data_IF_740875152641
#
_entry.id   IF_740875152641
#
_cell.length_a   1.000
_cell.length_b   1.000
_cell.length_c   1.000
_cell.angle_alpha   90.00
_cell.angle_beta   90.00
_cell.angle_gamma   90.00
#
_symmetry.space_group_name_H-M   'P 1'
#
loop_
_entity.id
_entity.type
_entity.pdbx_description
1 polymer ?
#
# COMPACT_ATOMS: atom_id res chain seq x y z
N UNK A 1 33.17 -65.76 -83.94
CA UNK A 1 31.96 -65.17 -84.40
C UNK A 1 30.66 -65.53 -82.45
N UNK A 2 30.23 -64.89 -82.20
CA UNK A 2 28.89 -65.28 -81.15
C UNK A 2 30.30 -64.86 -79.59
N UNK A 3 29.27 -64.15 -78.33
CA UNK A 3 28.51 -63.79 -78.02
C UNK A 3 28.66 -62.12 -77.50
N UNK A 4 27.69 -61.26 -77.58
CA UNK A 4 27.54 -59.96 -76.88
C UNK A 4 27.45 -60.10 -75.51
N UNK A 5 28.47 -59.80 -74.52
CA UNK A 5 28.52 -59.29 -72.97
C UNK A 5 27.23 -58.89 -72.70
N UNK A 6 27.02 -58.71 -71.70
CA UNK A 6 25.52 -58.05 -71.18
C UNK A 6 25.69 -56.74 -70.49
N UNK A 7 25.22 -55.98 -70.84
CA UNK A 7 24.95 -55.09 -69.99
C UNK A 7 23.79 -54.55 -69.53
N UNK A 8 23.90 -54.55 -68.23
CA UNK A 8 22.88 -54.75 -67.17
C UNK A 8 22.89 -53.59 -66.98
N UNK A 9 21.17 -53.14 -67.21
CA UNK A 9 20.52 -51.60 -67.01
C UNK A 9 20.59 -51.39 -65.27
N UNK A 10 21.04 -50.55 -64.83
CA UNK A 10 21.14 -49.74 -63.53
C UNK A 10 19.67 -49.61 -63.28
N UNK A 11 19.27 -50.67 -62.08
CA UNK A 11 17.70 -50.29 -61.73
C UNK A 11 17.51 -49.55 -61.26
N UNK A 12 16.19 -48.63 -61.47
CA UNK A 12 15.52 -47.50 -61.56
C UNK A 12 15.29 -47.04 -60.58
N UNK A 13 15.60 -48.11 -59.25
CA UNK A 13 15.59 -48.40 -57.65
C UNK A 13 17.26 -47.47 -57.32
N UNK A 14 18.13 -47.88 -58.30
CA UNK A 14 19.36 -47.04 -57.54
C UNK A 14 19.91 -45.48 -58.12
N UNK A 15 18.90 -45.53 -59.01
CA UNK A 15 19.09 -43.87 -59.38
C UNK A 15 17.65 -43.27 -58.90
N UNK A 16 16.90 -43.20 -57.89
CA UNK A 16 15.94 -43.23 -57.13
C UNK A 16 16.16 -42.75 -55.82
N UNK A 17 17.26 -43.62 -55.44
CA UNK A 17 18.48 -43.35 -53.70
C UNK A 17 18.14 -41.90 -53.73
N UNK A 18 19.79 -41.77 -54.81
CA UNK A 18 20.47 -40.07 -54.52
C UNK A 18 19.49 -39.14 -54.73
N UNK A 19 18.63 -39.50 -56.03
CA UNK A 19 17.55 -38.59 -55.82
C UNK A 19 16.30 -38.07 -54.87
N UNK A 20 16.08 -39.26 -53.59
CA UNK A 20 15.51 -39.15 -52.71
C UNK A 20 16.20 -38.67 -51.42
N UNK A 21 17.53 -39.00 -51.48
CA UNK A 21 18.43 -38.35 -50.37
C UNK A 21 19.26 -37.18 -50.72
N UNK A 22 18.79 -36.53 -51.98
CA UNK A 22 18.87 -35.18 -52.31
C UNK A 22 17.87 -34.25 -51.20
N UNK A 23 16.44 -34.74 -52.20
CA UNK A 23 15.44 -33.99 -51.75
C UNK A 23 14.81 -34.60 -50.47
N UNK A 24 15.54 -35.05 -49.13
CA UNK A 24 15.38 -35.30 -48.32
C UNK A 24 16.24 -34.48 -47.37
N UNK A 25 17.47 -33.73 -48.01
CA UNK A 25 18.32 -33.11 -47.59
C UNK A 25 17.98 -31.62 -48.03
N UNK A 26 17.54 -31.46 -49.02
CA UNK A 26 16.99 -29.74 -48.98
C UNK A 26 15.62 -29.71 -47.96
N UNK A 27 14.82 -30.84 -47.97
CA UNK A 27 13.68 -30.60 -47.24
C UNK A 27 14.41 -30.34 -45.53
N UNK A 28 15.40 -31.27 -44.97
CA UNK A 28 15.75 -31.10 -44.25
C UNK A 28 16.52 -29.69 -43.43
N UNK A 29 17.45 -29.15 -44.37
CA UNK A 29 17.46 -27.50 -44.91
C UNK A 29 16.44 -26.50 -44.83
N UNK A 30 15.34 -26.85 -45.22
CA UNK A 30 14.35 -25.81 -45.37
C UNK A 30 13.50 -26.03 -44.10
N UNK A 31 13.66 -27.18 -43.41
CA UNK A 31 13.11 -27.07 -42.32
C UNK A 31 13.19 -26.35 -41.11
N UNK A 32 15.11 -26.86 -40.89
CA UNK A 32 15.75 -25.93 -39.65
C UNK A 32 15.85 -24.57 -39.75
N UNK A 33 15.62 -24.01 -41.03
CA UNK A 33 15.88 -22.67 -41.67
C UNK A 33 14.07 -22.25 -41.23
N UNK A 34 13.10 -22.75 -41.62
CA UNK A 34 12.03 -22.45 -40.80
C UNK A 34 11.79 -22.41 -39.29
N UNK A 35 12.39 -23.22 -38.62
CA UNK A 35 12.19 -23.18 -37.25
C UNK A 35 13.05 -22.47 -36.80
N UNK A 36 14.35 -22.27 -37.12
CA UNK A 36 14.87 -20.78 -36.77
C UNK A 36 13.99 -19.38 -37.30
N UNK A 37 13.08 -19.17 -38.22
CA UNK A 37 12.67 -18.52 -38.22
C UNK A 37 11.63 -17.87 -36.99
N UNK A 38 10.73 -19.04 -37.46
CA UNK A 38 10.03 -18.85 -36.32
C UNK A 38 10.25 -18.90 -34.86
N UNK A 39 11.67 -19.53 -34.56
CA UNK A 39 11.91 -19.29 -33.42
C UNK A 39 12.77 -17.78 -33.13
N UNK A 40 13.31 -17.21 -33.98
CA UNK A 40 13.46 -15.61 -33.84
C UNK A 40 11.70 -14.72 -34.18
N UNK A 41 10.87 -14.69 -34.53
CA UNK A 41 9.62 -14.32 -34.76
C UNK A 41 8.83 -14.75 -33.12
N UNK A 42 9.58 -15.71 -32.47
CA UNK A 42 8.24 -16.04 -31.01
C UNK A 42 9.04 -15.59 -30.15
N UNK A 43 10.61 -15.65 -30.08
CA UNK A 43 11.42 -14.74 -29.13
C UNK A 43 11.40 -13.57 -29.42
N UNK A 44 10.77 -12.89 -30.14
CA UNK A 44 11.14 -11.30 -30.21
C UNK A 44 9.95 -11.16 -29.67
N UNK A 45 9.85 -10.09 -28.61
CA UNK A 45 8.80 -9.92 -27.69
C UNK A 45 8.35 -8.58 -28.64
N UNK A 46 6.83 -9.02 -28.93
CA UNK A 46 6.09 -7.87 -29.92
C UNK A 46 5.76 -6.45 -29.16
N UNK A 47 5.80 -6.65 -28.38
CA UNK A 47 5.71 -5.17 -27.29
C UNK A 47 6.82 -5.25 -26.42
N UNK A 48 7.56 -3.80 -26.78
CA UNK A 48 8.15 -3.48 -25.35
C UNK A 48 7.75 -2.61 -24.49
N UNK A 49 7.21 -3.10 -23.60
CA UNK A 49 7.37 -2.71 -22.19
C UNK A 49 7.86 -1.73 -21.72
N UNK A 50 8.26 -0.73 -21.47
CA UNK A 50 8.66 0.31 -21.03
C UNK A 50 7.84 1.43 -19.98
N UNK A 51 8.20 0.71 -18.33
CA UNK A 51 7.47 1.63 -17.75
C UNK A 51 8.45 2.50 -17.29
N UNK A 52 7.41 4.06 -17.36
CA UNK A 52 8.11 5.13 -16.69
C UNK A 52 7.32 5.71 -15.91
N UNK A 53 8.33 6.17 -14.68
CA UNK A 53 8.07 6.49 -13.24
C UNK A 53 7.61 7.93 -13.84
N UNK A 54 6.24 8.11 -14.01
CA UNK A 54 6.21 9.66 -14.15
C UNK A 54 6.17 10.41 -12.83
N UNK A 55 5.76 10.15 -11.55
CA UNK A 55 6.02 11.21 -10.36
C UNK A 55 6.73 9.81 -9.13
N UNK A 56 7.10 10.32 -8.03
CA UNK A 56 7.62 10.15 -6.90
C UNK A 56 6.79 10.52 -5.73
N UNK A 57 6.12 10.06 -5.03
CA UNK A 57 5.79 10.87 -3.65
C UNK A 57 6.23 10.18 -2.26
N UNK A 58 6.43 10.84 -1.46
CA UNK A 58 6.29 10.48 0.25
C UNK A 58 5.65 10.99 0.77
N UNK A 59 4.70 10.50 1.98
CA UNK A 59 3.69 10.76 2.72
C UNK A 59 4.54 10.71 4.28
N UNK A 60 4.89 11.03 4.97
CA UNK A 60 5.27 11.30 6.42
C UNK A 60 3.94 11.52 7.40
N UNK A 61 4.13 10.86 8.68
CA UNK A 61 3.18 11.80 9.85
C UNK A 61 4.29 11.30 10.98
N UNK A 62 4.03 12.37 11.76
CA UNK A 62 4.69 11.96 13.25
C UNK A 62 3.77 12.77 14.06
N UNK A 63 3.58 11.75 15.14
CA UNK A 63 2.02 12.29 16.44
C UNK A 63 3.45 12.49 17.32
N UNK A 64 3.16 13.57 18.67
CA UNK A 64 3.21 14.25 19.28
C UNK A 64 2.62 13.84 20.35
N UNK A 65 2.49 13.93 21.84
CA UNK A 65 1.68 14.19 22.69
C UNK A 65 2.22 14.79 23.95
N UNK A 66 1.37 15.82 24.39
CA UNK A 66 1.65 16.16 25.68
C UNK A 66 0.20 15.85 26.39
N UNK A 67 0.61 15.34 27.92
CA UNK A 67 -0.71 15.19 28.91
C UNK A 67 -0.60 16.61 30.17
N UNK A 68 -1.22 17.16 30.32
CA UNK A 68 -1.46 17.57 31.72
C UNK A 68 -2.27 17.06 32.74
N UNK A 69 -1.67 17.11 33.77
CA UNK A 69 -2.22 15.87 34.81
C UNK A 69 -2.56 16.78 36.11
N UNK A 70 -2.97 16.31 36.74
CA UNK A 70 -3.59 16.96 38.18
C UNK A 70 -2.68 16.22 39.10
N UNK A 71 -3.13 17.25 40.30
CA UNK A 71 -1.78 16.42 41.29
C UNK A 71 -1.83 15.41 41.61
N UNK A 72 -0.64 14.56 41.73
CA UNK A 72 -0.61 13.04 41.72
C UNK A 72 0.71 12.66 42.34
N UNK A 73 0.97 11.56 43.45
CA UNK A 73 2.09 10.84 43.29
C UNK A 73 2.81 9.92 42.68
N UNK A 74 2.40 9.27 41.42
CA UNK A 74 2.61 8.70 40.44
C UNK A 74 3.60 9.68 39.79
N UNK A 75 3.61 10.30 39.63
CA UNK A 75 4.55 11.32 38.54
C UNK A 75 4.58 12.90 39.81
N UNK A 76 5.07 12.37 40.86
CA UNK A 76 5.36 13.29 41.93
C UNK A 76 5.26 14.55 41.55
N UNK A 77 3.82 14.83 41.59
CA UNK A 77 2.91 15.82 41.64
C UNK A 77 3.26 17.12 40.29
N UNK A 78 4.35 15.78 39.21
CA UNK A 78 4.51 17.31 38.82
C UNK A 78 3.15 17.32 37.50
N UNK A 79 3.04 18.38 36.85
CA UNK A 79 2.07 19.44 36.07
C UNK A 79 1.76 18.78 34.77
N UNK A 80 2.55 18.03 34.23
CA UNK A 80 3.05 17.76 33.02
C UNK A 80 3.66 16.44 32.51
N UNK A 81 3.55 15.63 31.97
CA UNK A 81 4.25 15.16 31.13
C UNK A 81 4.29 14.73 29.20
N UNK A 82 5.10 14.19 28.34
CA UNK A 82 5.69 14.39 27.27
C UNK A 82 6.04 12.75 26.79
N UNK A 83 5.79 12.56 25.30
CA UNK A 83 6.27 11.41 24.78
C UNK A 83 7.04 10.13 25.48
N UNK A 84 7.65 10.39 25.73
CA UNK A 84 8.44 9.50 26.75
C UNK A 84 8.53 9.10 28.15
N UNK A 85 7.28 9.12 29.00
CA UNK A 85 6.49 8.66 29.53
C UNK A 85 5.42 7.88 29.90
N UNK A 86 5.24 6.55 30.57
CA UNK A 86 4.38 5.83 30.27
C UNK A 86 2.77 6.86 31.18
N UNK A 87 1.61 6.79 30.58
CA UNK A 87 0.98 7.78 30.35
C UNK A 87 -0.70 6.79 31.45
N UNK A 88 -0.65 7.29 32.16
CA UNK A 88 -2.11 7.14 33.38
C UNK A 88 -3.02 7.75 33.35
N UNK A 89 -4.14 6.98 32.53
CA UNK A 89 -5.21 7.99 31.74
C UNK A 89 -6.06 8.72 33.26
N UNK A 90 -6.08 7.93 33.92
CA UNK A 90 -6.66 8.80 34.75
C UNK A 90 -6.22 9.70 35.92
N UNK A 91 -5.11 10.04 35.85
CA UNK A 91 -4.72 11.31 36.44
C UNK A 91 -4.25 12.87 35.37
N UNK A 92 -4.95 12.17 33.98
CA UNK A 92 -5.27 13.33 33.04
C UNK A 92 -5.55 14.17 33.27
N UNK A 93 -5.72 15.79 33.08
CA UNK A 93 -6.76 16.33 33.56
C UNK A 93 -6.99 16.68 31.73
N UNK A 94 -5.56 17.00 30.69
CA UNK A 94 -6.05 16.92 29.37
C UNK A 94 -4.87 16.55 28.59
N UNK A 95 -5.37 16.30 27.42
CA UNK A 95 -4.52 15.61 26.47
C UNK A 95 -4.65 16.49 25.18
N UNK A 96 -3.09 16.76 24.81
CA UNK A 96 -2.58 17.51 23.57
C UNK A 96 -2.35 16.47 22.80
N UNK A 97 -2.62 16.51 21.88
CA UNK A 97 -1.54 15.90 20.15
C UNK A 97 -1.55 16.29 19.42
N UNK A 98 -0.56 16.54 18.89
CA UNK A 98 -0.23 17.00 17.53
C UNK A 98 0.72 16.21 16.71
N UNK A 99 -0.55 16.24 15.67
CA UNK A 99 0.01 15.54 14.27
C UNK A 99 0.59 16.49 13.05
N UNK A 100 1.73 16.37 12.49
CA UNK A 100 2.67 16.55 11.82
C UNK A 100 2.65 16.02 10.54
N UNK A 101 1.97 16.54 9.55
CA UNK A 101 1.62 15.30 7.85
C UNK A 101 2.69 16.32 6.84
N UNK A 102 3.71 15.61 6.30
CA UNK A 102 4.46 16.47 5.44
C UNK A 102 4.11 15.33 4.12
N UNK A 103 3.50 15.63 2.87
CA UNK A 103 3.59 15.30 1.55
C UNK A 103 5.02 16.06 1.01
N UNK A 104 5.29 15.14 -0.26
CA UNK A 104 6.48 16.04 -1.33
C UNK A 104 6.50 15.14 -2.25
N UNK A 105 6.44 15.35 -3.65
CA UNK A 105 6.26 15.24 -4.92
C UNK A 105 7.43 15.28 -5.75
N UNK A 106 7.57 14.44 -6.73
CA UNK A 106 8.79 14.85 -7.74
C UNK A 106 8.00 14.31 -9.36
N UNK A 107 7.48 15.20 -10.22
CA UNK A 107 8.22 16.76 -10.26
C UNK A 107 7.25 17.28 -9.07
N UNK A 108 7.89 18.95 -8.83
CA UNK A 108 7.08 19.55 -7.87
C UNK A 108 5.84 19.81 -8.62
N UNK A 109 4.63 20.07 -7.93
CA UNK A 109 3.31 21.01 -8.50
C UNK A 109 2.39 21.41 -7.20
N UNK A 110 1.41 21.96 -7.92
CA UNK A 110 -0.03 21.78 -6.76
C UNK A 110 -0.60 21.10 -6.05
N UNK A 111 -0.27 21.19 -4.61
CA UNK A 111 -0.58 19.89 -3.69
C UNK A 111 -2.19 20.23 -3.32
N UNK A 112 -3.28 19.65 -3.41
CA UNK A 112 -4.36 19.78 -2.35
C UNK A 112 -4.14 18.75 -0.95
N UNK A 113 -4.67 18.89 0.10
CA UNK A 113 -4.44 17.99 0.80
C UNK A 113 -5.82 18.43 1.87
N UNK A 114 -6.59 17.21 1.78
CA UNK A 114 -8.18 17.33 2.06
C UNK A 114 -8.10 16.58 3.69
N UNK A 115 -8.08 17.17 5.13
CA UNK A 115 -7.96 15.86 5.93
C UNK A 115 -8.92 15.98 7.09
N UNK A 116 -9.75 14.77 7.55
CA UNK A 116 -10.14 14.62 8.78
C UNK A 116 -10.08 14.03 9.51
N UNK A 117 -9.97 14.28 10.94
CA UNK A 117 -9.48 13.40 11.99
C UNK A 117 -11.32 12.95 12.67
N UNK A 118 -11.22 11.68 12.83
CA UNK A 118 -12.26 10.87 13.44
C UNK A 118 -11.73 10.63 14.86
N UNK A 119 -13.05 10.63 15.93
CA UNK A 119 -12.54 9.81 16.94
C UNK A 119 -13.76 8.57 17.40
N UNK A 120 -12.78 7.65 17.83
CA UNK A 120 -14.30 6.58 18.16
C UNK A 120 -13.37 6.76 19.74
N UNK A 121 -15.12 6.24 20.50
CA UNK A 121 -14.94 5.32 22.16
C UNK A 121 -15.15 4.28 21.73
N UNK A 122 -14.68 3.36 21.79
CA UNK A 122 -14.72 1.57 21.97
C UNK A 122 -14.60 1.14 23.45
N UNK A 123 -15.54 -0.03 23.42
CA UNK A 123 -15.15 -1.31 24.38
C UNK A 123 -14.62 -2.08 23.51
N UNK A 124 -13.05 -2.41 23.72
CA UNK A 124 -12.54 -3.65 23.37
C UNK A 124 -12.44 -5.20 23.60
N UNK A 125 -13.45 -5.04 24.49
CA UNK A 125 -14.37 -6.53 24.42
C UNK A 125 -14.70 -7.54 23.26
N UNK A 126 -15.33 -8.23 22.93
CA UNK A 126 -15.97 -9.27 22.04
C UNK A 126 -17.18 -8.83 22.24
N UNK A 127 -17.77 -8.70 21.39
CA UNK A 127 -19.02 -7.87 21.30
C UNK A 127 -19.24 -6.61 21.98
N UNK A 128 -18.19 -5.84 21.97
CA UNK A 128 -18.20 -4.80 22.82
C UNK A 128 -18.90 -3.34 21.59
N UNK A 129 -19.22 -2.54 22.16
CA UNK A 129 -19.83 -1.06 21.50
C UNK A 129 -18.68 -0.23 20.95
N UNK A 130 -18.55 0.50 19.85
CA UNK A 130 -17.99 1.37 19.03
C UNK A 130 -18.91 2.50 18.80
N UNK A 131 -18.85 3.59 19.63
CA UNK A 131 -19.26 4.98 19.25
C UNK A 131 -18.43 5.95 19.11
N UNK A 132 -18.62 6.73 17.17
CA UNK A 132 -17.53 8.04 16.79
C UNK A 132 -18.30 9.21 18.44
N UNK A 133 -17.22 9.68 18.35
CA UNK A 133 -17.12 11.34 19.39
C UNK A 133 -16.95 11.66 18.87
N UNK A 134 -17.62 12.89 18.70
CA UNK A 134 -17.53 14.12 18.75
C UNK A 134 -16.28 15.50 19.33
N UNK A 135 -15.57 15.40 19.09
CA UNK A 135 -14.63 16.65 19.55
C UNK A 135 -15.36 18.02 19.38
N UNK A 136 -14.72 18.79 20.63
CA UNK A 136 -15.38 20.48 20.66
C UNK A 136 -14.40 21.09 19.41
N UNK A 137 -13.56 21.00 18.73
CA UNK A 137 -13.26 21.59 17.15
C UNK A 137 -13.19 20.33 16.00
N UNK A 138 -13.95 21.16 14.91
CA UNK A 138 -13.87 20.24 13.95
C UNK A 138 -12.74 20.60 13.01
N UNK A 139 -12.01 19.06 13.08
CA UNK A 139 -10.16 18.69 12.59
C UNK A 139 -10.96 18.34 10.70
N UNK A 140 -11.87 19.23 10.10
CA UNK A 140 -11.81 18.79 8.92
C UNK A 140 -11.57 20.30 8.46
N UNK A 141 -10.89 19.89 6.85
CA UNK A 141 -10.26 21.30 6.38
C UNK A 141 -9.64 20.85 5.29
N UNK A 142 -9.77 21.79 4.28
CA UNK A 142 -8.92 21.42 3.09
C UNK A 142 -7.76 22.60 2.65
N UNK A 143 -6.27 22.32 2.71
CA UNK A 143 -5.19 23.63 2.36
C UNK A 143 -4.93 23.01 1.17
N UNK A 144 -4.24 23.85 0.05
CA UNK A 144 -3.85 23.72 -1.14
C UNK A 144 -1.80 24.63 -0.82
N UNK A 145 -1.04 23.95 -1.26
CA UNK A 145 0.50 23.88 -0.85
C UNK A 145 0.96 23.85 -2.49
N UNK A 146 1.95 25.14 -3.05
CA UNK A 146 2.82 24.80 -3.96
C UNK A 146 4.57 24.21 -3.35
N UNK A 147 4.59 23.38 -3.83
CA UNK A 147 5.92 21.96 -3.95
C UNK A 147 5.51 21.14 -2.50
N UNK A 148 6.02 21.14 -1.65
CA UNK A 148 6.06 20.41 -0.13
C UNK A 148 4.30 20.83 0.63
N UNK A 149 3.71 19.62 0.76
CA UNK A 149 2.79 20.39 1.90
C UNK A 149 2.90 20.05 3.21
N UNK A 150 2.47 21.04 3.67
CA UNK A 150 2.88 20.49 5.96
C UNK A 150 1.99 21.14 6.47
N UNK A 151 1.06 19.83 7.14
CA UNK A 151 -0.04 20.27 7.93
C UNK A 151 0.69 19.92 9.26
N UNK A 152 0.17 20.76 9.82
CA UNK A 152 -0.04 20.64 11.62
C UNK A 152 -1.36 20.96 12.51
N UNK A 153 -1.99 19.62 12.95
CA UNK A 153 -3.12 19.47 13.22
C UNK A 153 -2.90 19.25 14.57
N UNK A 154 -3.78 20.15 15.45
CA UNK A 154 -3.85 20.14 16.78
C UNK A 154 -4.74 19.77 17.54
N UNK A 155 -4.86 18.53 18.03
CA UNK A 155 -5.97 17.71 19.16
C UNK A 155 -5.62 18.18 20.55
N UNK A 156 -6.73 18.69 20.88
CA UNK A 156 -7.06 18.12 22.47
C UNK A 156 -8.40 17.42 23.18
N UNK A 157 -8.26 16.48 24.13
CA UNK A 157 -9.04 15.90 24.85
C UNK A 157 -9.16 16.24 25.93
N UNK A 158 -10.49 15.47 27.04
CA UNK A 158 -10.48 15.26 27.93
C UNK A 158 -10.67 13.48 28.51
N UNK A 159 -9.36 13.01 28.84
CA UNK A 159 -9.74 11.66 28.79
C UNK A 159 -10.68 10.75 29.83
N UNK A 160 -11.05 11.64 30.68
CA UNK A 160 -12.30 11.19 31.75
C UNK A 160 -13.34 12.24 31.49
N UNK A 161 -13.20 13.01 30.31
CA UNK A 161 -14.74 13.61 30.12
C UNK A 161 -15.88 12.69 30.03
N UNK A 162 -15.56 11.41 29.22
CA UNK A 162 -16.40 10.13 28.30
C UNK A 162 -17.02 9.24 29.87
N UNK A 163 -17.26 9.31 31.19
CA UNK A 163 -17.42 8.44 31.60
C UNK A 163 -19.00 7.87 31.90
N UNK A 164 -19.43 9.59 31.92
CA UNK A 164 -20.95 9.42 31.94
C UNK A 164 -21.61 8.82 30.58
N UNK A 165 -20.64 9.40 29.38
CA UNK A 165 -21.22 8.79 28.06
C UNK A 165 -21.14 6.83 27.94
N UNK A 166 -20.17 6.44 28.65
CA UNK A 166 -19.76 5.20 28.82
C UNK A 166 -20.76 4.24 29.69
N UNK A 167 -21.67 5.08 30.69
CA UNK A 167 -22.35 4.55 31.64
C UNK A 167 -23.73 4.40 31.08
N UNK A 168 -23.93 5.33 30.11
CA UNK A 168 -25.89 5.34 29.54
C UNK A 168 -25.04 4.24 28.38
N UNK A 169 -24.22 4.45 27.48
CA UNK A 169 -24.12 3.12 26.62
C UNK A 169 -24.23 1.77 27.25
N UNK A 170 -23.48 1.88 28.21
CA UNK A 170 -23.53 0.13 28.68
C UNK A 170 -24.49 -0.16 29.59
N UNK A 171 -25.96 1.37 29.94
CA UNK A 171 -27.27 0.55 30.21
C UNK A 171 -28.08 0.76 28.91
N UNK A 172 -27.35 1.49 27.85
CA UNK A 172 -28.47 1.44 26.78
C UNK A 172 -28.45 -0.48 26.19
N UNK A 173 -26.85 -0.53 26.21
CA UNK A 173 -26.77 -1.96 25.42
C UNK A 173 -26.57 -3.19 26.40
N UNK A 174 -26.75 -3.05 27.70
CA UNK A 174 -26.56 -4.20 29.19
C UNK A 174 -25.36 -4.53 28.66
N UNK A 175 -24.07 -4.31 28.46
CA UNK A 175 -22.90 -4.39 28.17
C UNK A 175 -21.81 -3.96 29.28
N UNK A 176 -21.07 -4.55 29.36
CA UNK A 176 -19.83 -3.72 30.50
C UNK A 176 -18.61 -4.28 30.40
N UNK A 177 -17.50 -2.87 30.52
CA UNK A 177 -16.36 -3.29 30.10
C UNK A 177 -15.19 -3.04 31.22
N UNK A 178 -14.11 -3.69 31.73
CA UNK A 178 -13.12 -3.06 32.12
C UNK A 178 -12.27 -1.86 31.65
N UNK A 179 -12.13 -2.23 30.36
CA UNK A 179 -10.66 -0.88 29.62
C UNK A 179 -12.02 -0.30 28.55
N UNK A 180 -11.57 0.75 28.50
CA UNK A 180 -12.40 1.88 26.89
C UNK A 180 -10.84 2.21 26.20
N UNK A 181 -10.82 2.10 25.02
CA UNK A 181 -10.08 2.93 24.19
C UNK A 181 -10.54 4.05 23.52
N UNK A 182 -9.98 5.15 23.77
CA UNK A 182 -10.46 6.92 22.76
C UNK A 182 -9.00 6.41 21.33
N UNK A 183 -9.68 6.00 20.00
CA UNK A 183 -9.11 6.04 18.67
C UNK A 183 -9.04 7.35 18.14
N UNK A 184 -8.02 7.55 17.50
CA UNK A 184 -8.06 8.83 16.87
C UNK A 184 -7.56 8.65 15.20
N UNK A 185 -8.37 8.37 14.19
CA UNK A 185 -8.09 8.22 13.02
C UNK A 185 -7.66 9.17 12.01
N UNK A 186 -6.73 9.92 12.07
CA UNK A 186 -6.63 10.75 11.11
C UNK A 186 -6.22 10.23 9.76
N UNK A 187 -7.32 10.95 8.81
CA UNK A 187 -7.83 10.39 7.24
C UNK A 187 -7.40 11.92 6.48
N UNK A 188 -6.22 11.35 5.52
CA UNK A 188 -6.00 12.41 4.82
C UNK A 188 -5.74 11.99 3.08
N UNK A 189 -6.40 12.72 2.43
CA UNK A 189 -6.14 12.58 1.16
C UNK A 189 -5.61 13.85 0.38
N UNK A 190 -4.67 13.49 -0.31
CA UNK A 190 -3.97 14.00 -1.71
C UNK A 190 -4.17 14.59 -2.91
N UNK A 191 -4.18 15.37 -3.69
CA UNK A 191 -4.29 15.47 -5.28
C UNK A 191 -2.54 16.30 -5.66
N UNK A 192 -2.10 15.95 -6.23
CA UNK A 192 -1.06 16.26 -6.46
C UNK A 192 -0.31 16.37 -7.92
#
# INVERSE_FOLDING_TARGET
MGKPESDEKPDKRERLFPAMLLILLITAILSAASMGYLYMVNTTPVELRREETLATYTHQARYTWRAYLKPNVVYLNASRIEDTTPMYMRVVKLLEIRLRYTFTSNPQGNITVRYRLETTLRSPKEGGWSIPIRLNASYKGEETFKGAARLELKLTLDPNGYWDLIKTVEGETGTYSSEYHIEISPHIEVEA
#
